data_IF_649043746377
#
_entry.id   IF_649043746377
#
_cell.length_a   1.000
_cell.length_b   1.000
_cell.length_c   1.000
_cell.angle_alpha   90.00
_cell.angle_beta   90.00
_cell.angle_gamma   90.00
#
_symmetry.space_group_name_H-M   'P 1'
#
loop_
_entity.id
_entity.type
_entity.pdbx_description
1 polymer ?
#
# COMPACT_ATOMS: atom_id res chain seq x y z
N UNK A 1 20.31 -19.59 -38.77
CA UNK A 1 19.00 -20.34 -37.65
C UNK A 1 19.45 -19.70 -36.53
N UNK A 2 20.48 -19.05 -36.58
CA UNK A 2 20.81 -18.27 -35.46
C UNK A 2 19.76 -17.38 -35.07
N UNK A 3 19.45 -16.50 -36.26
CA UNK A 3 18.50 -15.05 -36.24
C UNK A 3 17.05 -14.78 -36.11
N UNK A 4 16.48 -16.20 -36.25
CA UNK A 4 15.37 -16.36 -35.47
C UNK A 4 15.32 -16.55 -34.45
N UNK A 5 15.97 -16.93 -33.74
CA UNK A 5 15.93 -17.25 -31.61
C UNK A 5 16.12 -15.92 -31.24
N UNK A 6 17.20 -15.02 -31.86
CA UNK A 6 17.22 -13.72 -31.58
C UNK A 6 16.32 -12.77 -31.62
N UNK A 7 14.96 -12.81 -32.55
CA UNK A 7 14.14 -11.90 -33.30
C UNK A 7 12.99 -12.67 -31.84
N UNK A 8 12.60 -14.30 -31.77
CA UNK A 8 11.73 -14.49 -30.97
C UNK A 8 12.07 -14.43 -29.54
N UNK A 9 12.84 -14.14 -29.15
CA UNK A 9 13.63 -14.31 -27.96
C UNK A 9 13.30 -12.43 -27.52
N UNK A 10 13.42 -11.59 -28.31
CA UNK A 10 13.21 -10.31 -28.43
C UNK A 10 11.85 -10.36 -28.30
N UNK A 11 10.71 -10.67 -28.86
CA UNK A 11 9.50 -10.52 -28.63
C UNK A 11 8.95 -11.47 -27.18
N UNK A 12 9.20 -12.18 -27.26
CA UNK A 12 8.93 -13.00 -25.79
C UNK A 12 9.18 -11.62 -24.44
N UNK A 13 10.72 -11.16 -24.49
CA UNK A 13 11.08 -10.24 -23.51
C UNK A 13 9.70 -8.76 -23.62
N UNK A 14 9.42 -8.40 -24.70
CA UNK A 14 8.44 -6.92 -25.30
C UNK A 14 7.22 -7.63 -24.60
N UNK A 15 6.86 -8.65 -24.83
CA UNK A 15 5.68 -9.67 -24.42
C UNK A 15 5.62 -9.13 -22.60
N UNK A 16 6.38 -9.83 -22.43
CA UNK A 16 6.88 -9.60 -20.57
C UNK A 16 6.60 -8.78 -19.89
N UNK A 17 7.24 -7.82 -20.67
CA UNK A 17 7.25 -5.77 -20.10
C UNK A 17 5.39 -5.50 -20.82
N UNK A 18 5.17 -6.30 -21.43
CA UNK A 18 3.52 -5.82 -21.52
C UNK A 18 2.89 -5.93 -20.21
N UNK A 19 3.26 -7.52 -20.07
CA UNK A 19 2.57 -8.17 -19.22
C UNK A 19 2.57 -7.11 -17.85
N UNK A 20 3.59 -6.70 -17.54
CA UNK A 20 4.29 -6.43 -16.34
C UNK A 20 3.17 -4.70 -16.14
N UNK A 21 3.01 -4.10 -17.25
CA UNK A 21 2.66 -2.84 -17.40
C UNK A 21 1.29 -3.11 -16.94
N UNK A 22 0.73 -4.01 -17.41
CA UNK A 22 -0.81 -4.35 -17.18
C UNK A 22 -0.75 -4.88 -15.76
N UNK A 23 -0.40 -5.22 -15.18
CA UNK A 23 -0.55 -6.07 -13.78
C UNK A 23 0.21 -4.54 -12.92
N UNK A 24 0.95 -3.41 -13.24
CA UNK A 24 0.80 -2.49 -12.63
C UNK A 24 0.08 -1.51 -13.01
N UNK A 25 -0.89 -1.70 -13.96
CA UNK A 25 -2.31 -1.11 -14.02
C UNK A 25 -3.16 -1.69 -13.09
N UNK A 26 -3.59 -2.87 -12.78
CA UNK A 26 -4.09 -3.85 -12.15
C UNK A 26 -3.80 -3.28 -10.81
N UNK A 27 -2.80 -3.20 -10.35
CA UNK A 27 -2.41 -2.76 -8.87
C UNK A 27 -2.64 -1.79 -8.36
N UNK A 28 -2.62 -0.63 -9.00
CA UNK A 28 -2.94 0.81 -9.05
C UNK A 28 -4.32 1.03 -8.76
N UNK A 29 -5.31 0.39 -10.07
CA UNK A 29 -6.79 -0.04 -9.30
C UNK A 29 -7.17 -0.51 -8.25
N UNK A 30 -6.48 -1.67 -7.78
CA UNK A 30 -6.82 -1.99 -6.11
C UNK A 30 -5.96 -0.63 -5.19
N UNK A 31 -5.11 -0.48 -5.22
CA UNK A 31 -4.84 0.95 -4.71
C UNK A 31 -5.92 1.64 -4.11
N UNK A 32 -7.01 2.14 -5.30
CA UNK A 32 -7.66 3.83 -5.55
C UNK A 32 -8.56 2.62 -4.66
N UNK A 33 -9.04 1.52 -5.26
CA UNK A 33 -10.16 0.61 -4.33
C UNK A 33 -9.85 0.50 -2.73
N UNK A 34 -8.94 0.10 -2.42
CA UNK A 34 -7.98 0.06 -1.27
C UNK A 34 -8.31 1.51 0.03
N UNK A 35 -7.61 2.69 -1.30
CA UNK A 35 -8.34 3.94 -0.69
C UNK A 35 -9.30 4.51 -0.39
N UNK A 36 -10.18 4.36 -1.27
CA UNK A 36 -11.84 4.29 -1.17
C UNK A 36 -12.49 3.65 0.21
N UNK A 37 -12.21 2.17 -0.03
CA UNK A 37 -12.47 1.11 1.36
C UNK A 37 -12.17 2.28 2.61
N UNK A 38 -10.68 2.37 2.72
CA UNK A 38 -10.30 3.23 3.58
C UNK A 38 -11.04 4.42 4.38
N UNK A 39 -11.40 5.46 3.05
CA UNK A 39 -12.30 6.93 3.39
C UNK A 39 -13.89 6.15 3.84
N UNK A 40 -14.32 4.95 3.28
CA UNK A 40 -16.11 4.84 3.24
C UNK A 40 -15.91 3.93 4.90
N UNK A 41 -14.91 3.47 5.53
CA UNK A 41 -14.37 2.19 6.53
C UNK A 41 -15.40 1.20 6.77
N UNK A 42 -14.83 0.70 5.37
CA UNK A 42 -15.37 -0.60 4.84
C UNK A 42 -14.66 -1.55 5.44
N UNK A 43 -14.52 -1.81 6.48
CA UNK A 43 -13.57 -2.88 7.12
C UNK A 43 -13.40 -4.51 6.45
N UNK A 44 -14.91 -5.03 6.04
CA UNK A 44 -14.89 -6.13 5.72
C UNK A 44 -13.86 -6.20 4.05
N UNK A 45 -13.92 -5.11 3.37
CA UNK A 45 -13.78 -4.77 2.67
C UNK A 45 -11.95 -4.64 2.34
N UNK A 46 -11.36 -4.33 3.43
CA UNK A 46 -10.30 -4.21 3.89
C UNK A 46 -9.20 -5.59 3.79
N UNK A 47 -10.01 -6.47 4.22
CA UNK A 47 -9.75 -7.71 4.72
C UNK A 47 -9.42 -8.40 3.17
N UNK A 48 -10.42 -8.68 2.51
CA UNK A 48 -10.28 -8.87 1.31
C UNK A 48 -9.38 -8.40 0.39
N UNK A 49 -9.02 -7.20 0.56
CA UNK A 49 -8.65 -6.35 -0.62
C UNK A 49 -6.66 -6.69 -0.04
N UNK A 50 -6.53 -6.67 0.91
CA UNK A 50 -5.46 -7.07 1.50
C UNK A 50 -4.89 -8.43 1.03
N UNK A 51 -5.70 -9.14 1.18
CA UNK A 51 -4.89 -10.73 0.39
C UNK A 51 -4.82 -10.50 -1.29
N UNK A 52 -5.71 -9.70 -1.72
CA UNK A 52 -5.25 -9.42 -3.30
C UNK A 52 -4.62 -9.02 -3.33
N UNK A 53 -4.42 -7.69 -2.56
CA UNK A 53 -2.45 -6.92 -2.93
C UNK A 53 -1.60 -8.16 -2.02
N UNK A 54 -1.93 -9.12 -1.40
CA UNK A 54 -0.48 -10.02 -1.53
C UNK A 54 -0.35 -10.43 -2.87
N UNK A 55 -1.10 -10.48 -3.12
CA UNK A 55 -0.92 -12.22 -4.54
C UNK A 55 -0.49 -10.81 -5.84
N UNK A 56 -1.18 -10.06 -5.92
CA UNK A 56 -0.59 -9.28 -6.79
C UNK A 56 0.73 -8.64 -7.23
N UNK A 57 1.35 -8.43 -5.72
CA UNK A 57 2.39 -8.12 -5.51
C UNK A 57 3.69 -9.17 -5.42
N UNK A 58 3.30 -10.05 -5.16
CA UNK A 58 3.77 -11.30 -5.76
C UNK A 58 4.15 -11.46 -6.89
N UNK A 59 2.81 -11.49 -7.68
CA UNK A 59 2.65 -11.33 -9.17
C UNK A 59 4.19 -10.50 -9.75
N UNK A 60 3.87 -9.20 -9.63
CA UNK A 60 4.57 -8.10 -9.78
C UNK A 60 6.61 -8.13 -9.76
N UNK A 61 6.21 -9.00 -8.58
CA UNK A 61 7.56 -9.14 -8.01
C UNK A 61 8.56 -10.56 -8.90
N UNK A 62 7.24 -11.29 -9.16
CA UNK A 62 8.01 -12.24 -10.47
C UNK A 62 8.43 -11.53 -11.77
N UNK A 63 7.18 -10.57 -12.18
CA UNK A 63 7.36 -10.00 -13.59
C UNK A 63 8.62 -9.25 -13.48
N UNK A 64 9.05 -8.28 -12.38
CA UNK A 64 10.71 -7.68 -12.08
C UNK A 64 11.96 -8.71 -12.48
N UNK A 65 11.15 -9.93 -12.01
CA UNK A 65 12.42 -10.86 -11.40
C UNK A 65 12.73 -11.30 -12.80
N UNK A 66 11.63 -11.95 -13.69
CA UNK A 66 11.65 -11.73 -15.25
C UNK A 66 12.55 -11.00 -16.04
N UNK A 67 12.07 -9.90 -15.99
CA UNK A 67 12.81 -8.88 -16.54
C UNK A 67 14.10 -8.09 -16.35
N UNK A 68 14.46 -8.94 -15.49
CA UNK A 68 15.91 -8.48 -14.92
C UNK A 68 16.67 -9.34 -15.73
N UNK A 69 16.23 -10.95 -15.07
CA UNK A 69 17.02 -12.04 -16.10
C UNK A 69 17.62 -11.77 -17.48
N UNK A 70 15.83 -11.35 -18.12
CA UNK A 70 15.67 -11.08 -19.26
C UNK A 70 16.59 -10.28 -20.20
N UNK A 71 16.85 -9.12 -19.18
CA UNK A 71 18.24 -8.34 -18.99
C UNK A 71 19.59 -8.82 -19.16
N UNK A 72 19.82 -9.04 -17.71
CA UNK A 72 21.25 -10.07 -17.95
C UNK A 72 21.42 -10.96 -19.08
N UNK A 73 20.32 -11.59 -19.34
CA UNK A 73 20.63 -12.86 -20.80
C UNK A 73 21.10 -11.58 -21.68
N UNK A 74 20.69 -10.76 -22.11
CA UNK A 74 20.76 -9.94 -23.32
C UNK A 74 22.31 -9.06 -23.17
N UNK A 75 22.68 -9.11 -21.69
CA UNK A 75 23.98 -8.48 -21.76
C UNK A 75 23.93 -7.14 -21.40
N UNK A 76 22.52 -6.60 -21.13
CA UNK A 76 22.01 -5.23 -20.37
C UNK A 76 22.35 -5.28 -19.05
N UNK A 77 22.89 -4.42 -18.64
CA UNK A 77 23.24 -3.79 -17.12
C UNK A 77 22.24 -3.66 -16.69
N UNK A 78 21.94 -3.74 -15.25
CA UNK A 78 21.14 -3.43 -14.36
C UNK A 78 21.33 -2.05 -13.92
N UNK A 79 21.30 -0.73 -15.08
CA UNK A 79 21.26 0.38 -14.44
C UNK A 79 20.30 1.50 -14.75
N UNK A 80 19.97 2.67 -14.70
CA UNK A 80 18.97 3.58 -14.31
C UNK A 80 19.31 3.56 -16.21
N UNK A 81 18.25 3.50 -17.06
CA UNK A 81 18.48 4.30 -18.67
C UNK A 81 18.96 3.46 -19.48
N UNK A 82 19.54 2.14 -18.78
CA UNK A 82 20.48 0.62 -19.61
C UNK A 82 18.97 -0.11 -20.59
N UNK A 83 17.94 0.34 -19.93
CA UNK A 83 16.45 -0.62 -20.61
C UNK A 83 16.19 0.43 -21.67
N UNK A 84 15.99 1.67 -21.72
CA UNK A 84 15.63 2.79 -22.53
C UNK A 84 17.00 3.00 -23.64
N UNK A 85 17.85 2.99 -23.48
CA UNK A 85 19.27 2.32 -24.44
C UNK A 85 19.01 1.29 -25.33
N UNK A 86 18.69 0.09 -24.73
CA UNK A 86 18.58 -1.26 -25.22
C UNK A 86 17.14 -0.82 -26.36
N UNK A 87 15.70 -0.86 -25.80
CA UNK A 87 14.48 -0.03 -26.79
C UNK A 87 14.85 0.05 -28.04
N UNK A 88 15.83 1.47 -27.42
CA UNK A 88 16.37 2.62 -29.02
C UNK A 88 17.26 1.93 -29.56
N UNK A 89 18.02 1.24 -29.48
CA UNK A 89 18.41 0.21 -30.47
C UNK A 89 18.19 -0.57 -31.21
N UNK A 90 16.95 -1.39 -30.56
CA UNK A 90 16.28 -2.97 -30.83
C UNK A 90 14.41 -2.52 -31.37
N UNK A 91 14.30 -1.97 -30.93
CA UNK A 91 12.53 -2.11 -30.46
C UNK A 91 12.70 -0.54 -30.02
N UNK A 92 12.53 0.74 -30.95
CA UNK A 92 12.38 2.31 -30.32
C UNK A 92 10.81 2.17 -30.29
N UNK A 93 9.91 1.98 -30.73
CA UNK A 93 8.16 1.51 -30.59
C UNK A 93 7.80 1.13 -29.17
N UNK A 94 8.59 0.79 -28.60
CA UNK A 94 8.26 -0.02 -27.33
C UNK A 94 9.01 0.57 -26.10
N UNK A 95 9.96 1.95 -26.74
CA UNK A 95 9.97 2.84 -25.39
C UNK A 95 9.27 3.55 -24.39
N UNK A 96 7.90 4.23 -25.48
CA UNK A 96 6.85 4.56 -24.60
C UNK A 96 6.09 3.55 -23.44
N UNK A 97 6.28 2.22 -23.57
CA UNK A 97 5.63 1.32 -22.76
C UNK A 97 6.71 1.45 -21.34
N UNK A 98 7.73 1.43 -21.68
CA UNK A 98 8.49 1.38 -20.97
C UNK A 98 9.13 2.51 -19.84
N UNK A 99 8.68 3.65 -20.46
CA UNK A 99 8.48 5.01 -19.87
C UNK A 99 7.52 5.04 -18.82
N UNK A 100 6.09 4.29 -19.43
CA UNK A 100 4.92 4.25 -18.71
C UNK A 100 5.07 3.28 -17.54
N UNK A 101 5.47 2.15 -17.84
CA UNK A 101 5.99 1.24 -16.33
C UNK A 101 6.42 1.63 -15.37
N UNK A 102 7.92 3.18 -15.38
CA UNK A 102 8.57 3.62 -14.45
C UNK A 102 7.22 4.82 -13.65
N UNK A 103 6.27 5.45 -14.48
CA UNK A 103 5.64 6.17 -14.17
C UNK A 103 4.52 5.46 -13.23
N UNK A 104 4.15 4.41 -13.50
CA UNK A 104 3.70 3.73 -12.85
C UNK A 104 3.49 3.30 -11.65
N UNK A 105 5.05 2.62 -11.89
CA UNK A 105 5.61 2.19 -10.73
C UNK A 105 5.76 3.05 -9.46
N UNK A 106 6.11 4.63 -10.05
CA UNK A 106 6.08 5.71 -9.53
C UNK A 106 4.77 6.06 -8.52
N UNK A 107 3.75 5.97 -9.32
CA UNK A 107 2.72 6.40 -9.10
C UNK A 107 2.22 5.37 -8.06
N UNK A 108 1.97 3.88 -8.35
CA UNK A 108 2.00 2.95 -7.15
C UNK A 108 2.67 2.72 -5.57
N UNK A 109 3.77 3.49 -5.85
CA UNK A 109 5.00 3.86 -4.76
C UNK A 109 3.99 5.01 -3.82
N UNK A 110 3.55 6.25 -4.35
CA UNK A 110 3.15 6.95 -4.16
C UNK A 110 1.84 7.03 -3.70
N UNK A 111 0.61 6.16 -4.30
CA UNK A 111 -0.25 5.71 -3.28
C UNK A 111 -0.02 4.39 -1.98
N UNK A 112 0.61 3.70 -2.16
CA UNK A 112 1.01 2.57 -1.27
C UNK A 112 1.08 3.74 -0.13
N UNK A 113 2.08 4.50 0.02
CA UNK A 113 2.97 5.73 1.05
C UNK A 113 1.17 5.85 1.76
N UNK A 114 0.41 6.78 0.68
CA UNK A 114 -0.47 7.67 0.90
C UNK A 114 -1.83 6.62 1.72
N UNK A 115 -1.96 5.31 1.40
CA UNK A 115 -2.90 4.45 2.08
C UNK A 115 -2.50 4.15 3.19
N UNK A 116 -0.74 3.85 3.71
CA UNK A 116 -0.24 3.25 4.74
C UNK A 116 -0.30 4.08 6.10
N UNK A 117 -0.34 5.81 5.18
CA UNK A 117 -0.26 7.34 6.16
C UNK A 117 -2.24 7.02 6.66
N UNK A 118 -2.83 6.86 6.22
CA UNK A 118 -4.13 6.92 5.94
C UNK A 118 -4.63 5.60 7.64
N UNK A 119 -3.97 4.88 7.19
CA UNK A 119 -3.93 3.41 8.52
C UNK A 119 -3.51 4.00 9.30
N UNK A 120 -2.50 4.58 9.77
CA UNK A 120 -2.00 4.83 11.04
C UNK A 120 -3.06 5.68 11.52
N UNK A 121 -3.08 6.77 10.90
CA UNK A 121 -4.03 7.67 11.21
C UNK A 121 -5.60 7.30 11.95
N UNK A 122 -6.13 6.30 11.57
CA UNK A 122 -7.06 5.52 11.63
C UNK A 122 -7.08 4.59 12.42
N UNK A 123 -5.98 4.11 13.16
CA UNK A 123 -5.26 3.33 13.49
C UNK A 123 -4.95 3.96 15.11
N UNK A 124 -4.06 5.17 15.42
CA UNK A 124 -4.45 6.17 16.23
C UNK A 124 -6.05 6.61 16.79
N UNK A 125 -6.63 7.20 15.77
CA UNK A 125 -7.93 7.57 16.66
C UNK A 125 -8.75 6.63 17.02
N UNK A 126 -8.52 5.20 16.40
CA UNK A 126 -9.11 4.30 17.24
C UNK A 126 -9.10 3.79 18.25
N UNK A 127 -7.35 4.03 18.54
CA UNK A 127 -6.84 3.94 20.30
C UNK A 127 -7.00 4.65 21.17
N UNK A 128 -7.52 6.23 20.41
CA UNK A 128 -7.59 7.18 21.65
C UNK A 128 -9.16 7.42 21.69
N UNK A 129 -10.09 6.53 20.56
CA UNK A 129 -11.39 6.62 21.45
C UNK A 129 -12.00 5.72 22.34
N UNK A 130 -10.60 4.28 22.29
CA UNK A 130 -10.95 3.15 23.15
C UNK A 130 -10.20 3.47 24.44
N UNK A 131 -9.23 4.49 24.95
CA UNK A 131 -8.50 5.10 25.30
C UNK A 131 -9.77 5.50 26.08
N UNK A 132 -10.45 6.95 25.71
CA UNK A 132 -11.09 7.53 26.00
C UNK A 132 -12.65 6.52 26.51
N UNK A 133 -13.02 5.96 25.99
CA UNK A 133 -14.26 5.03 26.84
C UNK A 133 -14.09 4.14 27.63
N UNK A 134 -12.45 3.23 27.79
CA UNK A 134 -11.91 2.97 28.79
C UNK A 134 -11.64 3.67 30.07
N UNK A 135 -11.12 4.90 29.83
CA UNK A 135 -11.05 5.58 30.88
C UNK A 135 -12.70 6.42 31.18
N UNK A 136 -13.49 6.35 30.44
CA UNK A 136 -14.88 6.91 30.97
C UNK A 136 -15.25 6.07 31.50
N UNK A 137 -15.29 4.43 32.04
CA UNK A 137 -15.68 3.37 32.03
C UNK A 137 -15.36 3.61 33.83
N UNK A 138 -14.17 3.64 33.62
CA UNK A 138 -13.21 3.69 35.00
C UNK A 138 -13.38 4.70 35.73
N UNK A 139 -13.81 5.92 35.12
CA UNK A 139 -14.58 7.26 36.04
C UNK A 139 -15.87 6.52 36.23
N UNK A 140 -16.22 6.26 35.70
CA UNK A 140 -17.99 6.21 36.24
C UNK A 140 -18.19 4.70 37.44
N UNK A 141 -16.84 4.23 37.51
CA UNK A 141 -16.26 2.72 38.60
C UNK A 141 -16.05 3.21 40.00
N UNK A 142 -15.53 5.08 39.59
CA UNK A 142 -15.57 5.82 40.67
C UNK A 142 -16.37 6.82 41.24
N UNK A 143 -17.35 6.70 40.92
CA UNK A 143 -18.21 7.98 41.13
C UNK A 143 -19.99 7.42 41.51
N UNK A 144 -19.72 5.76 41.77
CA UNK A 144 -20.80 5.23 42.38
C UNK A 144 -20.21 4.06 43.71
N UNK A 145 -20.03 4.00 44.80
CA UNK A 145 -20.21 3.28 45.49
C UNK A 145 -20.66 1.63 45.47
N UNK A 146 -20.87 0.81 45.66
CA UNK A 146 -22.00 -0.27 45.98
C UNK A 146 -23.52 -0.43 46.38
N UNK A 147 -23.34 0.84 46.80
CA UNK A 147 -24.88 1.74 47.57
C UNK A 147 -25.28 2.64 46.93
N UNK A 148 -25.01 3.03 45.66
CA UNK A 148 -25.39 4.02 44.41
C UNK A 148 -25.79 5.16 44.91
N UNK A 149 -24.40 5.65 46.40
CA UNK A 149 -24.37 6.89 46.18
C UNK A 149 -23.31 7.42 45.56
N UNK A 150 -23.31 8.45 45.18
CA UNK A 150 -22.37 9.66 44.27
C UNK A 150 -21.91 9.97 45.42
N UNK A 151 -20.32 9.75 45.45
CA UNK A 151 -19.43 10.23 46.29
C UNK A 151 -19.01 12.04 45.71
N UNK A 152 -19.60 12.67 46.04
CA UNK A 152 -19.27 13.89 45.53
C UNK A 152 -18.37 14.17 46.85
N UNK A 153 -16.68 14.78 46.40
CA UNK A 153 -15.66 15.46 47.18
C UNK A 153 -16.51 16.58 47.70
N UNK A 154 -16.82 15.81 49.15
CA UNK A 154 -17.39 16.43 50.11
C UNK A 154 -15.73 17.42 50.64
N UNK A 155 -15.86 18.73 49.83
CA UNK A 155 -14.93 19.87 50.29
C UNK A 155 -15.39 20.63 51.76
N UNK A 156 -15.92 20.14 52.52
CA UNK A 156 -16.41 20.70 54.02
C UNK A 156 -15.23 21.77 54.64
N UNK A 157 -15.22 23.19 53.41
CA UNK A 157 -15.11 24.19 54.95
C UNK A 157 -15.43 24.11 56.20
N UNK A 158 -14.23 23.48 57.14
CA UNK A 158 -14.00 23.70 58.08
C UNK A 158 -14.22 25.57 58.53
N UNK A 159 -15.07 25.99 58.63
CA UNK A 159 -15.66 27.29 59.23
C UNK A 159 -15.47 27.22 60.75
N UNK A 160 -14.61 26.95 61.71
CA UNK A 160 -14.36 27.13 62.99
C UNK A 160 -14.46 28.55 63.25
N UNK A 161 -15.39 29.29 63.99
CA UNK A 161 -15.53 30.32 64.52
C UNK A 161 -15.83 29.66 66.14
N UNK A 162 -14.36 29.62 67.39
CA UNK A 162 -15.29 30.40 68.61
C UNK A 162 -13.61 30.37 69.60
#
# INVERSE_FOLDING_TARGET
>A
MTSDISAAATAEFISQMHAERAALHAFIRLLETEQQALLNEQTEQIHVLADTKTQMVQELAKLVNARRKGMLTRGIKIEPGSMETWLQTHTAINSPAWHEIRQLATHAQHMNRTNGELIQVKMRLNQQTLTMLHNATHSANGLYGPDGQPSLPVSGRILNSV
#
